data_IF_937618762774
#
_entry.id   IF_937618762774
#
_cell.length_a   1.000
_cell.length_b   1.000
_cell.length_c   1.000
_cell.angle_alpha   90.00
_cell.angle_beta   90.00
_cell.angle_gamma   90.00
#
_symmetry.space_group_name_H-M   'P 1'
#
loop_
_entity.id
_entity.type
_entity.pdbx_description
1 polymer ?
#
# COMPACT_ATOMS: atom_id res chain seq x y z
N UNK A 1 -15.13 -33.06 34.84
CA UNK A 1 -15.00 -33.02 33.67
C UNK A 1 -15.48 -31.79 33.21
N UNK A 2 -15.12 -30.62 32.64
CA UNK A 2 -15.78 -29.94 32.04
C UNK A 2 -15.91 -29.68 30.34
N UNK A 3 -17.37 -29.65 29.95
CA UNK A 3 -17.43 -29.74 29.10
C UNK A 3 -17.14 -28.16 28.35
N UNK A 4 -16.22 -28.15 27.11
CA UNK A 4 -16.20 -26.78 26.41
C UNK A 4 -16.86 -26.72 25.05
N UNK A 5 -17.86 -26.34 24.97
CA UNK A 5 -18.88 -25.78 24.37
C UNK A 5 -17.79 -24.85 22.91
N UNK A 6 -17.74 -25.64 21.78
CA UNK A 6 -16.98 -25.28 20.63
C UNK A 6 -17.55 -23.90 20.49
N UNK A 7 -17.19 -22.54 20.10
CA UNK A 7 -17.42 -21.71 19.48
C UNK A 7 -17.52 -21.57 17.80
N UNK A 8 -18.38 -22.21 17.06
CA UNK A 8 -17.83 -22.14 15.87
C UNK A 8 -17.51 -20.66 15.47
N UNK A 9 -16.17 -20.68 14.98
CA UNK A 9 -15.94 -19.15 13.77
C UNK A 9 -16.17 -19.34 12.86
N UNK A 10 -17.38 -18.47 12.39
CA UNK A 10 -17.71 -18.29 10.90
C UNK A 10 -16.58 -17.43 10.74
N UNK A 11 -15.95 -18.62 9.24
CA UNK A 11 -15.06 -17.36 8.68
C UNK A 11 -15.89 -16.35 7.67
N UNK A 12 -15.94 -14.97 8.11
CA UNK A 12 -16.48 -14.19 7.19
C UNK A 12 -15.21 -14.26 6.24
N UNK A 13 -15.99 -14.60 4.59
CA UNK A 13 -15.08 -14.92 3.21
C UNK A 13 -14.70 -13.19 3.59
N UNK A 14 -13.32 -12.88 2.99
CA UNK A 14 -13.27 -11.66 2.58
C UNK A 14 -13.58 -11.20 1.18
N UNK A 15 -14.72 -9.91 1.69
CA UNK A 15 -15.16 -9.18 0.34
C UNK A 15 -14.29 -8.78 -0.81
N UNK A 16 -14.02 -9.88 -1.85
CA UNK A 16 -12.82 -9.05 -2.81
C UNK A 16 -13.18 -8.02 -3.32
N UNK A 17 -13.00 -6.70 -2.32
CA UNK A 17 -12.98 -5.36 -2.86
C UNK A 17 -12.32 -5.71 -4.29
N UNK A 18 -12.96 -5.42 -4.97
CA UNK A 18 -12.55 -5.07 -6.59
C UNK A 18 -11.91 -4.19 -6.45
N UNK A 19 -10.06 -4.44 -6.55
CA UNK A 19 -9.11 -3.63 -6.83
C UNK A 19 -9.49 -2.86 -7.88
N UNK A 20 -9.91 -1.38 -7.69
CA UNK A 20 -10.01 -0.42 -8.90
C UNK A 20 -8.62 -0.89 -9.20
N UNK A 21 -8.30 -1.08 -10.75
CA UNK A 21 -6.37 -1.49 -11.23
C UNK A 21 -6.12 0.26 -11.23
N UNK A 22 -5.15 0.65 -11.02
CA UNK A 22 -4.59 1.94 -11.12
C UNK A 22 -4.56 1.97 -12.65
N UNK A 23 -4.89 2.96 -12.98
CA UNK A 23 -4.43 3.29 -14.61
C UNK A 23 -3.44 3.17 -14.96
N UNK A 24 -2.17 2.78 -14.92
CA UNK A 24 -0.33 2.97 -14.96
C UNK A 24 -0.43 3.43 -16.57
N UNK A 25 -1.29 2.29 -17.03
CA UNK A 25 -1.00 3.31 -18.72
C UNK A 25 -1.49 4.85 -19.65
N UNK A 26 -1.93 5.32 -17.72
CA UNK A 26 -2.09 6.95 -18.25
C UNK A 26 -1.33 7.57 -17.74
N UNK A 27 -0.31 6.78 -17.06
CA UNK A 27 0.74 7.51 -16.06
C UNK A 27 1.66 8.63 -17.52
N UNK A 28 2.01 9.71 -16.52
CA UNK A 28 2.63 10.85 -17.26
C UNK A 28 3.78 9.98 -18.13
N UNK A 29 4.03 10.39 -19.19
CA UNK A 29 5.08 10.88 -19.65
C UNK A 29 6.37 11.14 -19.10
N UNK A 30 7.51 9.94 -18.57
CA UNK A 30 8.68 10.56 -17.87
C UNK A 30 8.27 10.49 -16.49
N UNK A 31 7.29 10.47 -15.93
CA UNK A 31 6.66 10.18 -14.14
C UNK A 31 7.48 8.67 -13.97
N UNK A 32 8.08 8.60 -13.05
CA UNK A 32 8.54 6.96 -12.59
C UNK A 32 8.19 7.10 -11.35
N UNK A 33 6.95 5.80 -11.10
CA UNK A 33 6.54 5.62 -9.79
C UNK A 33 7.10 5.11 -9.11
N UNK A 34 6.51 5.51 -7.39
CA UNK A 34 7.73 5.12 -6.59
C UNK A 34 7.56 3.74 -6.06
N UNK A 35 8.49 2.67 -5.37
CA UNK A 35 8.32 1.42 -5.15
C UNK A 35 7.63 1.12 -4.04
N UNK A 36 6.52 0.37 -4.40
CA UNK A 36 5.49 -0.26 -3.52
C UNK A 36 5.96 -1.56 -3.01
N UNK A 37 5.76 -1.66 -1.62
CA UNK A 37 6.59 -3.13 -1.31
C UNK A 37 5.24 -4.18 -1.60
N UNK A 38 6.15 -5.15 -2.08
CA UNK A 38 5.51 -6.71 -2.40
C UNK A 38 5.47 -7.10 -1.39
N UNK A 39 6.34 -7.06 -0.66
CA UNK A 39 6.64 -8.50 0.34
C UNK A 39 7.17 -7.06 2.01
N UNK A 40 6.37 -8.08 3.14
CA UNK A 40 6.32 -7.16 4.87
C UNK A 40 7.92 -7.02 5.04
N UNK A 41 8.63 -5.97 5.64
CA UNK A 41 9.57 -5.70 6.37
C UNK A 41 9.87 -7.43 7.10
N UNK A 42 11.23 -7.63 6.86
CA UNK A 42 11.75 -8.96 8.06
C UNK A 42 10.18 -9.96 7.42
N UNK A 43 9.76 -9.96 6.89
CA UNK A 43 8.66 -10.88 6.40
C UNK A 43 7.46 -10.92 7.57
N UNK A 44 7.67 -9.55 8.25
CA UNK A 44 6.56 -10.46 9.61
C UNK A 44 5.24 -9.23 8.85
N UNK A 45 3.69 -10.03 9.01
CA UNK A 45 2.74 -9.86 8.57
C UNK A 45 1.96 -9.54 9.63
N UNK A 46 2.12 -8.14 10.34
CA UNK A 46 1.26 -7.55 11.33
C UNK A 46 0.74 -6.35 11.18
N UNK A 47 -0.11 -5.54 11.99
CA UNK A 47 -0.73 -4.31 11.64
C UNK A 47 -0.30 -3.45 11.38
N UNK A 48 1.29 -3.08 11.34
CA UNK A 48 2.03 -2.19 10.44
C UNK A 48 1.52 -1.86 9.31
N UNK A 49 1.96 -3.82 8.41
CA UNK A 49 1.99 -4.26 7.45
C UNK A 49 0.13 -4.12 6.64
N UNK A 50 -0.83 -4.54 7.66
CA UNK A 50 -2.04 -4.22 6.77
C UNK A 50 -2.46 -2.54 6.81
N UNK A 51 -1.81 -1.87 7.62
CA UNK A 51 -2.11 -0.24 7.53
C UNK A 51 -1.44 -0.11 6.49
N UNK A 52 -0.10 -0.33 6.19
CA UNK A 52 0.69 0.21 4.88
C UNK A 52 -0.21 -0.25 3.46
N UNK A 53 -0.96 -1.52 3.26
CA UNK A 53 -1.67 -1.77 1.44
C UNK A 53 -2.51 -1.10 1.84
N UNK A 54 -3.67 -0.85 3.39
CA UNK A 54 -4.93 -0.07 3.47
C UNK A 54 -4.42 1.71 2.74
N UNK A 55 -3.61 1.90 3.20
CA UNK A 55 -2.62 3.32 2.43
C UNK A 55 -2.89 3.31 1.25
N UNK A 56 -1.74 2.71 0.73
CA UNK A 56 -1.45 2.38 -0.75
C UNK A 56 -2.91 2.07 -1.69
N UNK A 57 -3.61 1.13 -1.01
CA UNK A 57 -5.17 1.37 -1.63
C UNK A 57 -6.09 2.39 -1.33
N UNK A 58 -6.08 2.94 -0.29
CA UNK A 58 -6.35 4.65 -0.47
C UNK A 58 -6.06 5.59 -1.39
N UNK A 59 -4.54 5.69 -1.68
CA UNK A 59 -3.95 6.31 -2.48
C UNK A 59 -4.56 6.45 -4.01
N UNK A 60 -4.43 4.79 -4.49
CA UNK A 60 -4.65 3.98 -5.05
C UNK A 60 -6.16 4.52 -6.13
N UNK A 61 -6.98 4.29 -5.10
CA UNK A 61 -8.91 5.02 -5.11
C UNK A 61 -8.98 6.31 -5.32
N UNK A 62 -8.23 7.06 -4.23
CA UNK A 62 -8.04 8.82 -4.59
C UNK A 62 -7.33 8.84 -6.12
N UNK A 63 -6.05 8.21 -6.35
CA UNK A 63 -5.74 8.60 -8.18
C UNK A 63 -6.58 8.55 -8.64
N UNK A 64 -7.94 7.30 -8.80
CA UNK A 64 -8.67 7.11 -9.71
C UNK A 64 -9.54 8.09 -9.79
N UNK A 65 -9.97 8.73 -8.74
CA UNK A 65 -10.93 9.25 -8.79
C UNK A 65 -10.69 10.93 -8.81
N UNK A 66 -9.42 11.28 -9.25
CA UNK A 66 -8.79 12.30 -9.54
C UNK A 66 -8.43 12.64 -10.88
N UNK A 67 -8.34 11.58 -11.52
CA UNK A 67 -7.75 11.39 -12.60
C UNK A 67 -9.27 11.00 -13.76
N UNK A 68 -10.38 10.70 -12.84
CA UNK A 68 -11.69 10.97 -13.46
C UNK A 68 -12.00 12.08 -13.72
N UNK A 69 -11.81 13.41 -12.74
CA UNK A 69 -12.09 14.18 -12.53
C UNK A 69 -11.23 15.42 -13.47
N UNK A 70 -9.87 15.19 -13.46
CA UNK A 70 -8.98 15.61 -14.32
C UNK A 70 -9.62 16.03 -15.43
N UNK A 71 -9.43 17.40 -16.05
CA UNK A 71 -10.13 17.51 -17.20
C UNK A 71 -8.87 18.11 -18.43
N UNK A 72 -8.05 18.55 -18.05
CA UNK A 72 -6.42 18.77 -18.40
C UNK A 72 -5.36 18.07 -18.34
N UNK A 73 -3.87 18.39 -18.63
CA UNK A 73 -2.68 17.95 -18.79
C UNK A 73 -1.98 17.83 -17.32
N UNK A 74 -2.28 19.36 -16.70
CA UNK A 74 -1.71 20.22 -15.67
C UNK A 74 -2.31 18.99 -14.57
N UNK A 75 -4.13 18.84 -14.56
CA UNK A 75 -4.70 18.41 -13.31
C UNK A 75 -4.09 16.94 -13.42
N UNK A 76 -4.11 15.93 -14.77
CA UNK A 76 -3.50 14.57 -14.51
C UNK A 76 -1.79 14.03 -14.07
N UNK A 77 -1.23 15.69 -14.46
CA UNK A 77 0.26 15.41 -13.60
C UNK A 77 -0.01 15.63 -12.31
N UNK A 78 -0.71 16.57 -11.66
CA UNK A 78 -0.87 17.01 -10.18
C UNK A 78 -1.18 15.27 -9.41
N UNK A 79 -2.35 14.78 -9.68
CA UNK A 79 -3.33 13.68 -9.56
C UNK A 79 -2.04 12.61 -9.20
N UNK A 80 -1.07 12.71 -9.85
CA UNK A 80 0.26 11.51 -9.93
C UNK A 80 0.99 12.11 -8.88
N UNK A 81 1.52 13.33 -9.07
CA UNK A 81 2.61 13.77 -8.07
C UNK A 81 2.15 13.68 -6.42
N UNK A 82 0.45 14.09 -6.55
CA UNK A 82 -0.01 13.63 -4.98
C UNK A 82 -0.16 12.10 -4.59
N UNK A 83 -0.53 11.29 -5.53
CA UNK A 83 -0.01 9.93 -5.46
C UNK A 83 1.10 9.54 -4.79
N UNK A 84 2.18 9.98 -5.95
CA UNK A 84 3.77 9.42 -5.57
C UNK A 84 3.95 10.20 -3.81
N UNK A 85 3.18 11.54 -3.35
CA UNK A 85 3.57 12.25 -2.28
C UNK A 85 3.28 10.70 -1.19
N UNK A 86 1.87 10.89 -1.35
CA UNK A 86 1.05 9.84 -0.78
C UNK A 86 1.91 8.14 -0.51
N UNK A 87 1.85 7.60 -1.38
CA UNK A 87 2.85 6.55 -1.40
C UNK A 87 4.64 6.28 -0.89
N UNK A 88 5.04 7.04 -0.97
CA UNK A 88 6.27 7.83 -0.39
C UNK A 88 6.02 7.88 1.05
N UNK A 89 4.83 8.59 2.03
CA UNK A 89 4.70 8.84 2.75
C UNK A 89 4.22 7.48 3.53
N UNK A 90 3.59 6.70 3.00
CA UNK A 90 3.15 5.55 3.84
C UNK A 90 4.66 4.34 3.43
N UNK A 91 5.25 4.52 2.63
CA UNK A 91 5.86 3.67 3.00
C UNK A 91 7.46 4.04 4.14
N UNK A 92 7.28 5.45 4.29
CA UNK A 92 8.17 6.08 5.30
C UNK A 92 7.40 6.09 6.56
N UNK A 93 6.22 5.83 6.73
CA UNK A 93 5.49 5.55 8.44
C UNK A 93 5.61 4.24 8.35
N UNK A 94 5.36 3.29 7.40
CA UNK A 94 5.72 1.50 7.55
C UNK A 94 6.84 1.40 8.01
N UNK A 95 7.94 1.99 7.36
CA UNK A 95 10.01 2.13 7.60
C UNK A 95 9.83 2.33 9.37
N UNK A 96 9.60 3.69 9.66
CA UNK A 96 9.37 4.15 10.62
C UNK A 96 9.08 2.98 11.70
N UNK A 97 7.69 2.44 11.83
CA UNK A 97 7.11 1.89 12.94
C UNK A 97 7.40 0.75 13.08
N UNK A 98 8.22 0.05 12.06
CA UNK A 98 8.95 -1.19 11.98
C UNK A 98 10.00 -1.15 12.53
N UNK A 99 10.67 -0.11 12.12
CA UNK A 99 11.93 0.10 12.90
C UNK A 99 11.67 0.21 14.48
N UNK A 100 11.04 1.20 15.02
CA UNK A 100 10.29 1.16 16.16
C UNK A 100 10.13 -0.10 17.25
N UNK A 101 9.53 -1.38 16.33
CA UNK A 101 9.79 -2.31 16.85
C UNK A 101 10.39 -3.24 16.73
N UNK A 102 12.04 -2.70 16.20
CA UNK A 102 12.84 -3.15 16.15
C UNK A 102 13.21 -4.28 14.55
N UNK A 103 12.40 -4.32 14.05
CA UNK A 103 12.32 -5.10 12.57
C UNK A 103 12.86 -3.37 11.64
N UNK A 104 14.54 -4.39 11.00
CA UNK A 104 14.71 -3.60 9.84
C UNK A 104 14.63 -3.87 8.76
N UNK A 105 14.79 -2.65 7.50
CA UNK A 105 14.87 -3.04 6.07
C UNK A 105 16.40 -3.69 5.67
N UNK A 106 16.65 -4.68 5.34
CA UNK A 106 17.54 -5.46 5.31
C UNK A 106 18.34 -4.35 4.38
N UNK A 107 19.30 -4.54 4.02
CA UNK A 107 20.51 -3.85 2.93
C UNK A 107 21.31 -4.46 2.63
N UNK A 108 20.90 -5.19 1.22
CA UNK A 108 21.93 -6.23 0.71
C UNK A 108 23.24 -5.62 0.31
N UNK A 109 24.39 -5.53 0.55
CA UNK A 109 25.75 -5.55 0.45
C UNK A 109 25.86 -6.27 -0.35
N UNK A 110 26.37 -6.46 -1.75
CA UNK A 110 26.83 -7.14 -2.35
C UNK A 110 28.50 -7.17 -2.76
N UNK A 111 29.47 -7.61 -1.73
CA UNK A 111 30.63 -7.86 -1.85
C UNK A 111 31.62 -7.99 -3.46
N UNK A 112 32.23 -7.29 -3.57
CA UNK A 112 32.61 -7.34 -5.14
C UNK A 112 34.14 -8.46 -5.16
#
# INVERSE_FOLDING_TARGET
>A
MKKWTTLAVILALPATAAIAAVPYHSMPPGFEPPPIRERPIAGVVNQQWYNYKSDILEAEKELTSDLRRATDREDRWDAWDEWETEVIDADKDYVKEMRKKGYRVGRVTVGG
#
